data_IF_883811097416
#
_entry.id   IF_883811097416
#
_cell.length_a   1.000
_cell.length_b   1.000
_cell.length_c   1.000
_cell.angle_alpha   90.00
_cell.angle_beta   90.00
_cell.angle_gamma   90.00
#
_symmetry.space_group_name_H-M   'P 1'
#
loop_
_entity.id
_entity.type
_entity.pdbx_description
1 polymer ?
#
# COMPACT_ATOMS: atom_id res chain seq x y z
N UNK A 1 -21.22 -11.49 -7.44
CA UNK A 1 -20.35 -10.83 -7.82
C UNK A 1 -19.00 -11.83 -8.39
N UNK A 2 -18.31 -10.99 -9.70
CA UNK A 2 -16.77 -11.94 -9.73
C UNK A 2 -16.53 -10.92 -10.06
N UNK A 3 -15.21 -10.85 -9.32
CA UNK A 3 -13.95 -9.87 -9.20
C UNK A 3 -12.79 -10.33 -10.10
N UNK A 4 -12.15 -9.77 -10.67
CA UNK A 4 -10.63 -9.76 -10.98
C UNK A 4 -9.70 -9.88 -10.02
N UNK A 5 -8.71 -10.53 -9.48
CA UNK A 5 -7.77 -10.49 -8.44
C UNK A 5 -6.15 -10.56 -9.36
N UNK A 6 -5.14 -9.11 -9.01
CA UNK A 6 -3.85 -8.97 -9.47
C UNK A 6 -2.97 -10.68 -9.60
N UNK A 7 -2.71 -11.16 -10.39
CA UNK A 7 -1.63 -12.30 -10.30
C UNK A 7 -0.68 -11.86 -9.46
N UNK A 8 -0.34 -11.05 -8.93
CA UNK A 8 0.62 -10.86 -7.90
C UNK A 8 -0.06 -10.48 -7.18
N UNK A 9 -1.25 -10.57 -6.52
CA UNK A 9 -1.41 -9.80 -5.27
C UNK A 9 -1.31 -11.11 -4.03
N UNK A 10 -0.62 -10.56 -3.03
CA UNK A 10 -0.42 -11.16 -1.67
C UNK A 10 -1.73 -11.75 -1.10
N UNK A 11 -3.32 -11.56 -1.76
CA UNK A 11 -3.99 -11.98 -1.28
C UNK A 11 -4.35 -13.79 -1.00
N UNK A 12 -4.23 -14.38 -0.06
CA UNK A 12 -4.49 -15.33 0.13
C UNK A 12 -5.76 -15.41 0.63
N UNK A 13 -6.97 -15.38 -0.14
CA UNK A 13 -8.32 -16.04 -0.32
C UNK A 13 -8.71 -17.23 -0.05
N UNK A 14 -9.32 -17.63 0.88
CA UNK A 14 -9.82 -19.21 1.32
C UNK A 14 -11.44 -19.19 0.74
N UNK A 15 -11.49 -20.70 -0.08
CA UNK A 15 -13.04 -20.59 -0.38
C UNK A 15 -13.62 -21.11 0.74
N UNK A 16 -15.23 -19.87 0.91
CA UNK A 16 -16.11 -20.37 1.77
C UNK A 16 -16.11 -19.33 3.36
N UNK A 17 -14.63 -18.54 2.88
CA UNK A 17 -14.44 -17.29 4.28
C UNK A 17 -15.10 -16.30 3.60
N UNK A 18 -15.64 -15.35 4.71
CA UNK A 18 -16.43 -13.86 4.47
C UNK A 18 -16.10 -13.35 3.83
N UNK A 19 -16.58 -12.22 3.19
CA UNK A 19 -15.75 -11.05 2.93
C UNK A 19 -16.75 -9.54 2.22
N UNK A 20 -15.98 -8.67 2.68
CA UNK A 20 -16.94 -7.43 2.43
C UNK A 20 -17.05 -7.17 1.41
N UNK A 21 -17.69 -6.61 0.16
CA UNK A 21 -17.60 -5.63 -0.70
C UNK A 21 -18.13 -4.28 -0.58
N UNK A 22 -17.84 -3.91 -1.76
CA UNK A 22 -18.10 -2.40 -1.27
C UNK A 22 -18.62 -1.71 -2.22
N UNK A 23 -20.28 -1.22 -2.40
CA UNK A 23 -21.12 -0.84 -3.42
C UNK A 23 -21.75 0.64 -2.61
N UNK A 24 -21.23 1.24 -3.76
CA UNK A 24 -21.47 2.79 -3.54
C UNK A 24 -21.11 3.56 -2.24
N UNK A 25 -20.56 3.11 -1.43
CA UNK A 25 -19.98 3.44 -0.23
C UNK A 25 -20.46 2.89 0.94
N UNK A 26 -21.55 1.61 0.77
CA UNK A 26 -22.15 0.57 1.62
C UNK A 26 -21.13 -0.71 1.55
N UNK A 27 -21.35 -1.01 2.84
CA UNK A 27 -20.94 -2.45 2.54
C UNK A 27 -21.47 -3.80 2.84
N UNK A 28 -21.50 -4.66 1.72
CA UNK A 28 -22.19 -5.96 1.30
C UNK A 28 -21.63 -7.00 1.89
N UNK A 29 -21.94 -7.94 2.44
CA UNK A 29 -21.07 -9.15 2.99
C UNK A 29 -21.68 -10.03 1.80
N UNK A 30 -20.26 -10.76 1.80
CA UNK A 30 -20.49 -12.31 0.23
C UNK A 30 -19.44 -13.22 1.44
N UNK A 31 -19.68 -14.11 0.03
CA UNK A 31 -18.87 -15.70 0.86
C UNK A 31 -18.37 -15.93 -0.54
N UNK A 32 -16.91 -16.23 -0.84
CA UNK A 32 -15.93 -16.45 -1.90
C UNK A 32 -16.72 -17.89 -2.15
N UNK A 33 -17.29 -18.31 -2.94
CA UNK A 33 -17.69 -19.61 -3.59
C UNK A 33 -16.65 -20.29 -4.15
N UNK A 34 -16.15 -19.53 -5.31
CA UNK A 34 -14.90 -19.86 -6.33
C UNK A 34 -13.84 -19.36 -6.80
N UNK A 35 -12.75 -20.25 -6.93
CA UNK A 35 -11.84 -19.03 -7.51
C UNK A 35 -11.11 -19.52 -8.81
N UNK A 36 -11.26 -19.11 -9.68
CA UNK A 36 -10.51 -19.85 -10.63
C UNK A 36 -9.05 -20.17 -10.68
N UNK A 37 -8.54 -21.32 -11.05
CA UNK A 37 -7.18 -22.10 -11.43
C UNK A 37 -6.76 -21.81 -12.25
N UNK A 38 -6.54 -20.83 -13.31
CA UNK A 38 -6.45 -20.59 -14.23
C UNK A 38 -6.36 -18.68 -14.33
N UNK A 39 -5.54 -18.12 -15.18
CA UNK A 39 -5.76 -16.68 -15.47
C UNK A 39 -6.85 -16.60 -16.70
N UNK A 40 -7.23 -15.45 -16.25
CA UNK A 40 -7.91 -14.63 -17.52
C UNK A 40 -6.63 -14.20 -18.48
N UNK A 41 -6.92 -15.14 -20.23
CA UNK A 41 -5.49 -14.26 -20.90
C UNK A 41 -5.80 -12.86 -21.37
N UNK A 42 -7.19 -12.62 -20.96
CA UNK A 42 -6.89 -10.68 -21.35
C UNK A 42 -6.68 -9.83 -20.42
N UNK A 43 -7.12 -10.36 -19.31
CA UNK A 43 -6.65 -9.65 -17.80
C UNK A 43 -5.81 -9.47 -17.01
N UNK A 44 -5.36 -10.71 -17.64
CA UNK A 44 -4.23 -11.52 -16.45
C UNK A 44 -4.83 -12.17 -15.17
N UNK A 45 -6.12 -11.34 -15.05
CA UNK A 45 -6.66 -12.01 -13.62
C UNK A 45 -6.69 -12.89 -13.17
N UNK A 46 -7.17 -13.67 -11.92
CA UNK A 46 -7.68 -14.66 -11.44
C UNK A 46 -9.03 -14.36 -11.13
N UNK A 47 -10.10 -14.72 -11.74
CA UNK A 47 -11.51 -14.65 -11.30
C UNK A 47 -12.07 -15.24 -9.72
N UNK A 48 -12.14 -14.46 -9.21
CA UNK A 48 -13.32 -15.04 -7.82
C UNK A 48 -14.46 -14.91 -8.01
N UNK A 49 -15.63 -15.68 -7.47
CA UNK A 49 -16.86 -15.40 -7.65
C UNK A 49 -17.31 -15.26 -6.09
N UNK A 50 -17.84 -14.37 -5.90
CA UNK A 50 -18.57 -14.56 -4.54
C UNK A 50 -20.03 -14.11 -4.71
N UNK A 51 -20.35 -15.02 -3.50
CA UNK A 51 -21.86 -15.41 -3.72
C UNK A 51 -22.18 -13.79 -2.53
N UNK A 52 -23.55 -13.35 -2.75
CA UNK A 52 -23.84 -12.14 -2.28
C UNK A 52 -24.98 -12.11 -1.05
N UNK A 53 -24.91 -12.06 -0.02
CA UNK A 53 -26.07 -11.88 1.18
C UNK A 53 -27.18 -11.45 0.44
N UNK A 54 -28.32 -11.98 0.08
CA UNK A 54 -29.59 -11.90 -0.86
C UNK A 54 -30.42 -10.58 0.08
N UNK A 55 -30.28 -10.27 1.70
CA UNK A 55 -30.59 -9.61 2.13
C UNK A 55 -30.15 -7.86 1.75
N UNK A 56 -28.73 -8.21 2.18
CA UNK A 56 -27.91 -7.17 2.29
C UNK A 56 -28.41 -6.46 0.52
N UNK A 57 -27.87 -7.19 -0.63
CA UNK A 57 -27.87 -6.95 -1.57
C UNK A 57 -29.39 -6.53 -1.91
N UNK A 58 -30.37 -6.55 -1.25
CA UNK A 58 -31.85 -5.70 -1.34
C UNK A 58 -31.77 -4.83 -0.91
N UNK A 59 -31.12 -4.71 0.52
CA UNK A 59 -31.18 -3.27 1.17
C UNK A 59 -30.40 -2.17 0.32
N UNK A 60 -29.21 -2.95 -0.05
CA UNK A 60 -28.39 -1.64 -1.02
C UNK A 60 -28.54 -1.73 -2.30
N UNK A 61 -29.71 -1.70 -2.72
CA UNK A 61 -30.58 -1.96 -3.91
C UNK A 61 -29.61 -2.59 -5.11
N UNK A 62 -28.15 -3.53 -4.38
CA UNK A 62 -27.40 -4.16 -5.87
C UNK A 62 -28.19 -4.73 -6.63
N UNK A 63 -27.84 -4.49 -8.00
CA UNK A 63 -28.55 -4.86 -8.63
C UNK A 63 -27.60 -6.19 -9.92
N UNK A 64 -28.10 -7.12 -10.63
CA UNK A 64 -26.69 -7.52 -12.30
C UNK A 64 -26.72 -6.97 -12.69
N UNK A 65 -25.30 -6.40 -12.83
CA UNK A 65 -24.73 -5.17 -13.65
C UNK A 65 -23.92 -4.38 -13.12
N UNK A 66 -23.85 -4.33 -11.48
CA UNK A 66 -23.32 -3.21 -10.89
C UNK A 66 -22.16 -3.58 -10.71
N UNK A 67 -21.65 -2.89 -9.91
CA UNK A 67 -19.74 -2.77 -10.10
C UNK A 67 -19.57 -2.68 -8.56
N UNK A 68 -19.02 -4.02 -7.89
CA UNK A 68 -18.64 -3.83 -6.59
C UNK A 68 -17.29 -4.24 -6.55
N UNK A 69 -16.64 -3.45 -5.19
CA UNK A 69 -14.76 -3.95 -5.08
C UNK A 69 -14.89 -4.63 -4.05
N UNK A 70 -13.78 -5.40 -3.90
CA UNK A 70 -13.28 -6.17 -2.45
C UNK A 70 -12.20 -4.89 -2.25
N UNK A 71 -12.37 -5.12 -0.99
CA UNK A 71 -11.31 -4.66 -0.21
C UNK A 71 -10.86 -5.51 1.30
N UNK A 72 -9.40 -6.22 0.70
CA UNK A 72 -8.85 -7.02 2.12
C UNK A 72 -7.88 -6.39 2.34
N UNK A 73 -7.55 -6.65 4.08
CA UNK A 73 -6.92 -6.01 4.69
C UNK A 73 -5.59 -7.06 4.31
N UNK A 74 -4.51 -6.61 4.12
CA UNK A 74 -3.22 -7.14 4.07
C UNK A 74 -2.27 -7.41 5.24
N UNK A 75 -1.84 -8.47 5.84
CA UNK A 75 -1.01 -8.17 6.97
C UNK A 75 1.31 -8.36 6.61
N UNK A 76 1.10 -7.24 6.41
CA UNK A 76 3.10 -7.37 5.69
C UNK A 76 3.68 -7.69 7.26
N UNK A 77 4.44 -8.91 6.52
CA UNK A 77 5.08 -9.92 7.27
C UNK A 77 6.46 -9.20 6.96
N UNK A 78 6.77 -8.15 7.39
CA UNK A 78 7.96 -7.83 6.73
C UNK A 78 8.31 -6.69 7.84
N UNK A 79 9.69 -6.52 8.07
CA UNK A 79 10.39 -5.42 8.33
C UNK A 79 10.40 -4.08 7.49
N UNK A 80 9.72 -2.97 8.06
CA UNK A 80 9.63 -1.41 6.94
C UNK A 80 9.21 -0.87 8.02
N UNK A 81 8.90 0.70 7.11
CA UNK A 81 8.07 1.73 7.32
C UNK A 81 7.15 2.20 5.94
N UNK A 82 5.61 2.68 6.63
CA UNK A 82 4.95 3.45 5.87
C UNK A 82 5.53 4.69 5.39
N UNK A 83 5.48 5.27 4.15
CA UNK A 83 6.28 6.35 4.29
C UNK A 83 5.57 7.48 3.50
N UNK A 84 5.08 8.75 2.96
CA UNK A 84 4.66 9.24 1.98
C UNK A 84 5.64 9.21 0.68
N UNK A 85 4.81 9.58 -0.19
CA UNK A 85 5.56 8.94 -1.55
C UNK A 85 6.60 10.07 -1.74
N UNK A 86 6.28 11.23 -1.16
CA UNK A 86 7.05 12.62 -1.30
C UNK A 86 8.18 12.32 -0.53
N UNK A 87 8.68 11.61 0.20
CA UNK A 87 9.74 11.33 0.89
C UNK A 87 10.94 10.14 0.18
N UNK A 88 10.32 9.90 -1.26
CA UNK A 88 10.99 8.70 -1.72
C UNK A 88 11.96 10.23 -3.18
N UNK A 89 12.64 9.38 -3.62
CA UNK A 89 12.70 9.97 -5.09
C UNK A 89 13.77 8.91 -5.48
N UNK A 90 13.52 8.78 -6.98
CA UNK A 90 14.32 7.60 -8.20
C UNK A 90 15.71 7.38 -7.83
N UNK A 91 15.89 6.14 -7.32
CA UNK A 91 17.13 5.76 -7.26
C UNK A 91 17.69 4.93 -8.02
N UNK A 92 18.93 4.19 -7.99
CA UNK A 92 19.85 3.57 -9.17
C UNK A 92 18.99 1.63 -9.24
N UNK A 93 19.27 1.27 -10.24
CA UNK A 93 18.84 -0.43 -10.27
C UNK A 93 17.44 -0.79 -9.53
N UNK A 94 16.32 0.18 -9.64
CA UNK A 94 15.19 -0.04 -9.12
C UNK A 94 14.91 -0.02 -7.68
N UNK A 95 15.87 0.59 -7.17
CA UNK A 95 15.39 1.17 -5.66
C UNK A 95 15.25 2.33 -5.45
N UNK A 96 14.71 2.88 -4.59
CA UNK A 96 14.46 4.25 -4.19
C UNK A 96 15.17 4.70 -3.28
N UNK A 97 15.58 6.19 -3.49
CA UNK A 97 16.25 6.89 -2.33
C UNK A 97 15.55 7.97 -1.78
N UNK A 98 15.57 8.03 -0.27
CA UNK A 98 15.31 8.61 0.84
C UNK A 98 16.37 9.35 1.65
N UNK A 99 16.37 10.58 2.08
CA UNK A 99 16.91 11.16 2.90
C UNK A 99 16.65 11.20 4.45
N UNK A 100 17.65 10.50 5.17
CA UNK A 100 17.89 11.01 6.68
C UNK A 100 17.97 11.89 7.03
N UNK A 101 18.22 12.61 8.33
CA UNK A 101 18.80 13.42 9.11
C UNK A 101 19.66 12.56 10.08
N UNK A 102 21.10 13.28 9.74
CA UNK A 102 22.61 12.43 10.86
C UNK A 102 22.66 13.38 11.84
N UNK A 103 22.27 13.15 13.17
CA UNK A 103 22.76 13.99 14.21
C UNK A 103 23.74 13.41 15.00
N UNK A 104 24.48 12.09 14.50
CA UNK A 104 25.92 11.57 15.62
C UNK A 104 26.85 12.28 15.79
N UNK A 105 27.06 13.65 14.42
CA UNK A 105 28.17 13.92 14.85
C UNK A 105 28.12 15.70 15.36
N UNK A 106 27.43 15.97 16.21
CA UNK A 106 26.26 17.25 16.48
C UNK A 106 26.18 18.24 15.61
N UNK A 107 26.07 17.93 14.52
CA UNK A 107 25.66 18.51 13.12
C UNK A 107 24.17 17.85 12.91
N UNK A 108 23.82 18.17 11.55
CA UNK A 108 22.23 17.36 11.41
C UNK A 108 22.97 17.77 9.81
N UNK A 109 23.30 16.53 9.26
CA UNK A 109 23.46 16.30 7.85
C UNK A 109 22.66 15.38 7.34
N UNK A 110 22.77 15.89 6.22
CA UNK A 110 21.43 14.46 5.27
C UNK A 110 22.57 13.75 4.72
N UNK A 111 21.91 12.59 4.79
CA UNK A 111 22.20 11.49 4.26
C UNK A 111 21.15 10.84 3.69
N UNK A 112 21.63 10.06 2.45
CA UNK A 112 20.82 9.18 1.46
C UNK A 112 20.85 7.72 1.60
N UNK A 113 19.84 7.40 1.70
CA UNK A 113 19.59 5.78 1.82
C UNK A 113 18.60 5.08 0.94
N UNK A 114 19.25 4.09 0.60
CA UNK A 114 18.88 2.98 -0.65
C UNK A 114 17.42 2.42 0.59
N UNK A 115 16.60 2.13 -0.39
CA UNK A 115 15.26 1.17 0.13
C UNK A 115 14.22 0.53 -1.11
N UNK A 116 13.84 -0.44 -0.67
CA UNK A 116 13.02 -1.18 -1.74
C UNK A 116 11.27 -0.71 -1.36
N UNK A 117 10.83 -0.42 -2.42
CA UNK A 117 9.53 -0.15 -2.21
C UNK A 117 8.52 -1.65 -2.41
N UNK A 118 7.83 -2.31 -1.41
CA UNK A 118 7.17 -3.09 -1.48
C UNK A 118 5.89 -2.99 -2.18
N UNK A 119 4.99 -1.83 -1.62
CA UNK A 119 4.11 -1.88 -1.67
C UNK A 119 3.81 -0.03 -1.65
N UNK A 120 2.58 0.16 -2.79
CA UNK A 120 2.71 1.41 -2.74
C UNK A 120 0.81 1.89 -3.01
N UNK A 121 0.20 2.98 -1.82
CA UNK A 121 -0.93 2.74 -1.80
C UNK A 121 -1.49 4.15 -1.76
N UNK A 122 -2.25 4.77 -2.51
CA UNK A 122 -2.60 6.22 -2.71
C UNK A 122 -1.79 6.94 -2.73
N UNK A 123 -0.98 7.28 -1.38
CA UNK A 123 -0.30 8.81 -0.93
C UNK A 123 1.19 8.27 -0.32
N UNK A 124 1.18 6.95 0.02
CA UNK A 124 2.18 6.05 0.85
C UNK A 124 2.25 5.12 -0.08
N UNK A 125 4.10 4.76 0.32
CA UNK A 125 4.13 3.89 0.64
C UNK A 125 5.45 2.49 1.24
N UNK A 126 4.81 1.36 1.20
CA UNK A 126 5.91 0.53 2.46
C UNK A 126 7.01 0.41 1.82
N UNK A 127 7.97 0.60 2.71
CA UNK A 127 9.33 0.49 2.26
C UNK A 127 10.07 -0.74 3.01
N UNK A 128 11.17 -1.17 2.87
CA UNK A 128 12.41 -2.07 3.41
C UNK A 128 13.67 -1.61 2.93
N UNK A 129 14.48 -2.11 3.97
CA UNK A 129 16.09 -1.70 3.34
C UNK A 129 16.82 -0.55 5.04
N UNK A 130 17.56 -0.09 4.47
CA UNK A 130 18.44 0.90 5.36
C UNK A 130 17.71 1.75 6.12
N UNK A 131 16.90 1.64 6.83
CA UNK A 131 15.75 2.64 7.58
C UNK A 131 15.97 2.16 8.90
N UNK A 132 16.18 2.85 10.17
CA UNK A 132 15.95 2.79 11.44
C UNK A 132 14.86 3.30 12.14
N UNK A 133 14.22 2.60 13.02
CA UNK A 133 13.26 2.99 14.13
C UNK A 133 13.66 4.74 14.35
N UNK A 134 13.03 5.47 14.44
CA UNK A 134 13.11 7.21 15.69
C UNK A 134 14.20 7.89 14.51
N UNK A 135 14.34 7.33 13.02
CA UNK A 135 15.27 8.47 12.57
C UNK A 135 14.41 9.68 11.54
N UNK A 136 14.81 10.66 12.12
CA UNK A 136 14.54 11.33 11.32
C UNK A 136 14.34 11.69 9.54
N UNK A 137 13.18 11.78 8.81
CA UNK A 137 12.99 11.63 7.49
C UNK A 137 12.46 12.80 7.27
N UNK A 138 13.31 13.35 5.71
CA UNK A 138 12.81 14.59 4.88
C UNK A 138 11.87 14.19 4.29
N UNK A 139 10.42 14.96 4.16
CA UNK A 139 9.42 14.16 3.17
C UNK A 139 8.93 15.34 2.21
N UNK A 140 10.15 16.73 2.01
CA UNK A 140 9.55 17.17 1.00
C UNK A 140 10.72 17.75 1.02
N UNK A 141 10.98 18.62 -0.34
CA UNK A 141 11.64 19.59 -1.11
C UNK A 141 13.09 19.00 -1.50
N UNK A 142 12.74 17.43 -1.48
CA UNK A 142 14.23 16.23 -1.90
C UNK A 142 14.82 16.70 -3.24
N UNK A 143 14.50 17.64 -4.12
CA UNK A 143 15.11 17.95 -5.46
C UNK A 143 16.15 19.06 -5.46
N UNK A 144 16.16 19.58 -3.55
CA UNK A 144 16.80 20.59 -2.95
C UNK A 144 18.11 20.03 -2.33
N UNK A 145 18.08 18.90 -2.50
CA UNK A 145 18.94 18.45 -1.34
C UNK A 145 20.31 18.00 -1.96
N UNK A 146 21.22 18.21 -1.05
CA UNK A 146 22.40 16.86 -1.73
C UNK A 146 23.07 16.40 -0.48
N UNK A 147 23.77 15.22 -1.00
CA UNK A 147 23.91 14.11 0.02
C UNK A 147 25.32 14.85 0.53
N UNK A 148 25.54 15.16 2.50
CA UNK A 148 26.37 15.32 3.19
C UNK A 148 26.14 17.03 3.31
N UNK A 149 25.06 17.20 3.12
CA UNK A 149 24.83 18.63 3.46
C UNK A 149 23.79 19.11 4.77
N UNK A 150 24.41 19.98 5.66
CA UNK A 150 24.69 20.31 6.88
C UNK A 150 23.47 21.48 6.77
N UNK A 151 21.97 20.91 7.90
CA UNK A 151 21.14 21.85 7.40
C UNK A 151 20.51 22.12 8.76
N UNK A 152 19.65 23.42 8.99
CA UNK A 152 19.37 24.14 10.12
C UNK A 152 18.06 24.47 9.98
N UNK A 153 17.36 24.54 11.36
CA UNK A 153 16.35 24.82 10.98
C UNK A 153 15.11 24.00 10.86
N UNK A 154 14.84 22.47 11.22
CA UNK A 154 14.30 21.43 10.99
C UNK A 154 13.09 21.26 11.48
N UNK A 155 11.70 21.45 10.52
CA UNK A 155 10.46 21.32 11.03
C UNK A 155 9.95 19.91 11.24
N UNK A 156 10.17 19.39 12.48
CA UNK A 156 9.47 17.90 12.85
C UNK A 156 8.42 18.00 12.47
N UNK A 157 7.53 17.03 11.60
CA UNK A 157 5.90 16.85 11.56
C UNK A 157 5.90 15.46 11.95
N UNK A 158 5.09 14.82 12.95
CA UNK A 158 4.87 13.92 13.55
C UNK A 158 3.54 12.81 12.02
N UNK A 159 4.17 11.96 11.47
CA UNK A 159 3.35 11.91 10.30
C UNK A 159 2.10 10.14 10.75
N UNK A 160 3.08 9.70 12.17
CA UNK A 160 2.23 8.59 13.22
C UNK A 160 0.80 8.91 12.68
N UNK A 161 -0.22 8.21 12.21
CA UNK A 161 -1.01 8.07 11.63
C UNK A 161 -1.42 6.82 12.11
N UNK A 162 -2.08 5.94 12.65
CA UNK A 162 -2.45 4.68 12.66
C UNK A 162 -3.13 4.28 11.41
#
# INVERSE_FOLDING_TARGET
ARIGLPAQSPLALNLGDRYSLSFEGQTVPSTLISLAKQRNRGTRAVDALFEIDAQAAQKAYLMPGDLVSLSVDVEIQKQGAWLPISALSNGVRGLWTLFVIDKSTGSQVIQPRSVYVEYMEQDRAFVSGAIAQGELLVIGGLHRLTPNQTVQNVQVINTARN
#
